data_IF_019279446394
#
_entry.id   IF_019279446394
#
_cell.length_a   1.000
_cell.length_b   1.000
_cell.length_c   1.000
_cell.angle_alpha   90.00
_cell.angle_beta   90.00
_cell.angle_gamma   90.00
#
_symmetry.space_group_name_H-M   'P 1'
#
loop_
_entity.id
_entity.type
_entity.pdbx_description
1 polymer ?
#
# COMPACT_ATOMS: atom_id res chain seq x y z
N UNK A 1 -6.14 16.05 15.96
CA UNK A 1 -4.59 15.59 16.00
C UNK A 1 -4.75 15.00 17.46
N UNK A 2 -5.14 13.66 17.96
CA UNK A 2 -4.76 13.50 18.81
C UNK A 2 -3.26 12.29 19.11
N UNK A 3 -2.67 12.92 20.44
CA UNK A 3 -1.28 12.57 20.63
C UNK A 3 -0.83 11.28 21.07
N UNK A 4 -1.91 9.92 21.13
CA UNK A 4 -1.75 8.94 21.20
C UNK A 4 -1.87 7.61 20.29
N UNK A 5 -0.41 7.70 19.31
CA UNK A 5 -0.54 7.00 18.70
C UNK A 5 0.36 5.59 19.82
N UNK A 6 -0.49 4.55 20.11
CA UNK A 6 -0.31 3.38 21.41
C UNK A 6 0.95 2.86 21.01
N UNK A 7 1.94 3.14 21.66
CA UNK A 7 3.32 2.86 22.06
C UNK A 7 3.03 0.80 22.03
N UNK A 8 3.11 0.34 21.49
CA UNK A 8 3.24 -0.99 20.63
C UNK A 8 1.91 -1.72 19.58
N UNK A 9 1.43 -0.53 18.86
CA UNK A 9 0.73 -1.26 17.76
C UNK A 9 1.84 -1.08 16.98
N UNK A 10 1.56 -2.75 16.28
CA UNK A 10 2.44 -2.99 15.43
C UNK A 10 1.88 -2.58 13.59
N UNK A 11 2.04 -0.96 13.19
CA UNK A 11 1.22 -0.65 12.48
C UNK A 11 2.04 -1.04 10.97
N UNK A 12 2.01 -2.01 10.42
CA UNK A 12 2.08 -2.63 8.86
C UNK A 12 1.35 -2.10 7.98
N UNK A 13 2.20 -0.74 7.78
CA UNK A 13 1.67 0.08 6.52
C UNK A 13 2.04 -0.47 5.01
N UNK A 14 1.68 -0.42 4.11
CA UNK A 14 2.18 -0.16 2.97
C UNK A 14 1.68 0.42 2.12
N UNK A 15 2.43 0.54 1.10
CA UNK A 15 2.65 1.84 -0.45
C UNK A 15 2.16 0.58 -1.23
N UNK A 16 1.17 1.41 -2.01
CA UNK A 16 1.22 -0.02 -3.57
C UNK A 16 0.90 1.60 -4.75
N UNK A 17 2.07 1.37 -5.47
CA UNK A 17 2.52 2.10 -6.92
C UNK A 17 1.95 0.99 -7.93
N UNK A 18 1.55 2.24 -9.26
CA UNK A 18 0.71 1.24 -10.57
C UNK A 18 1.56 2.78 -11.12
N UNK A 19 2.20 1.54 -12.30
CA UNK A 19 2.79 2.40 -13.29
C UNK A 19 2.40 1.43 -14.59
N UNK A 20 1.15 2.00 -15.09
CA UNK A 20 0.32 1.90 -16.24
C UNK A 20 1.11 1.47 -17.46
N UNK A 21 2.03 2.68 -17.82
CA UNK A 21 2.88 2.38 -18.67
C UNK A 21 4.19 1.60 -19.06
N UNK A 22 4.56 1.55 -17.75
CA UNK A 22 5.63 0.50 -17.51
C UNK A 22 5.34 -0.60 -17.35
N UNK A 23 3.85 -1.41 -17.51
CA UNK A 23 3.51 -2.06 -17.12
C UNK A 23 4.63 -2.78 -15.18
N UNK A 24 4.04 -1.96 -14.36
CA UNK A 24 4.36 -2.42 -12.99
C UNK A 24 3.68 -2.22 -12.12
N UNK A 25 3.19 -3.05 -11.15
CA UNK A 25 2.82 -2.82 -9.85
C UNK A 25 3.75 -3.69 -8.87
N UNK A 26 4.07 -2.55 -8.11
CA UNK A 26 4.81 -2.77 -7.04
C UNK A 26 4.23 -2.03 -5.35
N UNK A 27 4.72 -3.36 -4.46
CA UNK A 27 4.07 -3.16 -3.05
C UNK A 27 5.61 -2.66 -2.24
N UNK A 28 5.35 -2.04 -1.22
CA UNK A 28 6.35 -1.61 -0.45
C UNK A 28 5.70 -1.35 1.08
N UNK A 29 6.87 -1.65 2.02
CA UNK A 29 6.50 -1.83 3.44
C UNK A 29 6.94 0.09 3.38
N UNK A 30 6.41 0.61 4.15
CA UNK A 30 6.01 2.43 4.92
C UNK A 30 6.61 1.69 6.83
N UNK A 31 7.82 3.08 6.91
CA UNK A 31 8.69 2.79 7.82
C UNK A 31 8.12 4.03 8.54
N UNK A 32 7.77 4.41 9.97
CA UNK A 32 7.37 5.19 10.96
C UNK A 32 8.30 6.53 10.14
N UNK A 33 9.39 6.64 9.65
CA UNK A 33 10.05 7.61 8.87
C UNK A 33 9.51 7.88 7.64
N UNK A 34 8.19 7.21 6.91
CA UNK A 34 8.12 7.65 5.89
C UNK A 34 8.67 6.92 4.56
N UNK A 35 10.15 5.98 5.20
CA UNK A 35 10.74 5.12 4.61
C UNK A 35 10.37 4.32 3.64
N UNK A 36 10.50 3.84 2.35
CA UNK A 36 9.70 2.99 0.95
C UNK A 36 10.82 1.78 1.28
N UNK A 37 10.34 0.68 1.54
CA UNK A 37 11.49 -0.45 1.15
C UNK A 37 10.27 -1.76 0.20
N UNK A 38 11.08 -1.43 -0.70
CA UNK A 38 10.66 -2.23 -2.00
C UNK A 38 10.21 -3.98 -1.09
N UNK A 39 9.01 -4.33 -1.84
CA UNK A 39 8.77 -5.66 -1.18
C UNK A 39 8.39 -6.72 -2.18
N UNK A 40 7.74 -6.32 -2.92
CA UNK A 40 7.30 -6.90 -4.24
C UNK A 40 6.91 -6.07 -5.29
N UNK A 41 7.62 -6.57 -7.07
CA UNK A 41 7.10 -5.65 -7.89
C UNK A 41 6.71 -6.65 -9.13
N UNK A 42 5.05 -6.89 -9.49
CA UNK A 42 4.57 -7.57 -10.73
C UNK A 42 4.78 -6.90 -11.56
N UNK A 43 5.55 -7.52 -12.69
CA UNK A 43 5.60 -7.14 -14.55
C UNK A 43 3.95 -7.82 -15.09
N UNK A 44 3.53 -7.11 -15.42
CA UNK A 44 2.08 -7.06 -15.94
C UNK A 44 1.51 -6.22 -17.26
N UNK A 45 1.42 -6.54 -18.41
CA UNK A 45 0.62 -5.93 -19.19
C UNK A 45 -0.68 -5.46 -19.02
N UNK A 46 -0.73 -4.20 -18.31
CA UNK A 46 -2.11 -3.36 -18.05
C UNK A 46 -2.50 -3.11 -19.27
N UNK A 47 -4.13 -3.35 -19.21
CA UNK A 47 -4.99 -3.03 -20.26
C UNK A 47 -5.28 -1.54 -19.91
N UNK A 48 -5.20 -0.36 -20.97
CA UNK A 48 -4.69 1.01 -20.94
C UNK A 48 -6.16 1.49 -20.38
N UNK A 49 -7.15 0.96 -20.92
CA UNK A 49 -8.41 1.32 -20.53
C UNK A 49 -9.28 0.64 -19.41
N UNK A 50 -8.68 -0.49 -18.90
CA UNK A 50 -9.14 -1.53 -18.03
C UNK A 50 -8.88 -0.26 -16.72
N UNK A 51 -10.23 0.00 -15.75
CA UNK A 51 -10.05 0.39 -14.50
C UNK A 51 -9.45 -0.48 -13.89
N UNK A 52 -8.65 -0.46 -12.61
CA UNK A 52 -7.75 -1.19 -11.54
C UNK A 52 -9.24 -1.54 -10.08
N UNK A 53 -8.94 -2.05 -9.47
CA UNK A 53 -9.85 -2.09 -8.42
C UNK A 53 -9.01 -2.70 -7.68
N UNK A 54 -9.16 -1.59 -6.59
CA UNK A 54 -8.37 -2.23 -4.99
C UNK A 54 -8.82 -3.15 -4.26
N UNK A 55 -8.62 -4.79 -4.14
CA UNK A 55 -8.52 -5.53 -3.51
C UNK A 55 -8.32 -6.02 -2.40
N UNK A 56 -9.08 -6.41 -1.07
CA UNK A 56 -8.46 -6.12 -0.07
C UNK A 56 -9.54 -7.59 0.91
N UNK A 57 -8.36 -8.61 1.46
CA UNK A 57 -9.01 -9.65 2.03
C UNK A 57 -8.78 -9.45 3.58
N UNK A 58 -9.75 -9.64 4.37
CA UNK A 58 -9.41 -9.29 5.50
C UNK A 58 -10.64 -10.66 6.71
N UNK A 59 -9.80 -10.75 7.90
CA UNK A 59 -10.10 -12.13 8.38
C UNK A 59 -10.08 -11.82 9.91
N UNK A 60 -9.23 -11.95 10.62
CA UNK A 60 -9.72 -11.16 11.83
C UNK A 60 -8.48 -10.25 12.74
N UNK A 61 -8.62 -9.16 11.29
CA UNK A 61 -7.36 -8.37 11.22
C UNK A 61 -8.65 -6.91 10.84
N UNK A 62 -8.12 -6.10 11.07
CA UNK A 62 -8.81 -4.33 9.89
C UNK A 62 -7.84 -3.93 9.01
N UNK A 63 -8.49 -3.08 8.28
CA UNK A 63 -7.28 -2.83 7.27
C UNK A 63 -8.25 -0.98 7.22
N UNK A 64 -7.51 -0.33 6.85
CA UNK A 64 -7.52 1.51 7.21
C UNK A 64 -6.73 2.02 5.90
N UNK A 65 -7.76 3.02 4.94
CA UNK A 65 -7.10 3.35 4.04
C UNK A 65 -6.52 4.91 4.85
N UNK A 66 -5.01 4.87 4.45
CA UNK A 66 -3.96 5.96 4.93
C UNK A 66 -4.71 7.11 3.82
N UNK A 67 -5.08 8.40 3.91
CA UNK A 67 -4.85 9.65 3.33
C UNK A 67 -3.48 10.07 2.84
N UNK A 68 -2.82 10.36 2.02
CA UNK A 68 -1.89 11.23 1.77
C UNK A 68 -2.55 12.31 1.22
N UNK A 69 -1.46 13.18 2.35
CA UNK A 69 -1.96 15.11 1.89
C UNK A 69 -0.42 15.40 1.12
#
# INVERSE_FOLDING_TARGET
PSPYRRAGECVCRVGVCVDRPAGTLSFYSVSDSDTLTLLHRFHTHFTQHTPLCAGFTVWRSSVSLCQLE
#
